data_IF_780340696136
#
_entry.id   IF_780340696136
#
_cell.length_a   1.000
_cell.length_b   1.000
_cell.length_c   1.000
_cell.angle_alpha   90.00
_cell.angle_beta   90.00
_cell.angle_gamma   90.00
#
_symmetry.space_group_name_H-M   'P 1'
#
loop_
_entity.id
_entity.type
_entity.pdbx_description
1 polymer ?
#
# COMPACT_ATOMS: atom_id res chain seq x y z
N UNK A 1 35.66 16.13 -21.99
CA UNK A 1 35.47 15.10 -21.20
C UNK A 1 35.50 15.79 -20.03
N UNK A 2 33.99 16.10 -19.56
CA UNK A 2 33.52 16.18 -18.45
C UNK A 2 33.45 14.99 -16.85
N UNK A 3 34.14 14.74 -16.67
CA UNK A 3 34.13 13.93 -15.43
C UNK A 3 32.60 14.00 -14.64
N UNK A 4 31.67 14.03 -15.03
CA UNK A 4 30.44 13.44 -14.23
C UNK A 4 30.58 12.53 -12.97
N UNK A 5 31.23 13.02 -11.85
CA UNK A 5 31.13 12.36 -10.92
C UNK A 5 30.01 11.35 -10.92
N UNK A 6 30.21 9.83 -10.72
CA UNK A 6 29.12 8.69 -10.72
C UNK A 6 28.61 8.87 -9.53
N UNK A 7 28.41 9.87 -8.26
CA UNK A 7 27.70 10.44 -7.43
C UNK A 7 26.07 10.32 -7.13
N UNK A 8 25.69 9.08 -7.80
CA UNK A 8 24.47 8.68 -7.29
C UNK A 8 23.35 9.41 -8.22
N UNK A 9 23.07 9.37 -9.43
CA UNK A 9 21.53 9.14 -10.19
C UNK A 9 21.06 8.45 -8.91
N UNK A 10 20.51 8.97 -8.13
CA UNK A 10 19.51 8.72 -6.89
C UNK A 10 18.37 8.83 -6.91
N UNK A 11 17.22 7.83 -7.33
CA UNK A 11 16.02 7.62 -7.24
C UNK A 11 15.89 7.08 -5.78
N UNK A 12 14.63 7.61 -5.18
CA UNK A 12 14.00 7.74 -3.80
C UNK A 12 12.97 7.56 -3.91
N UNK A 13 12.05 7.12 -2.62
CA UNK A 13 10.69 7.39 -2.41
C UNK A 13 10.40 7.84 -1.37
N UNK A 14 9.90 9.01 -1.00
CA UNK A 14 9.79 9.66 -0.02
C UNK A 14 8.35 9.52 0.78
N UNK A 15 8.30 9.17 1.57
CA UNK A 15 7.02 8.79 2.32
C UNK A 15 5.79 10.23 3.39
N UNK A 16 5.08 11.01 2.08
CA UNK A 16 3.90 11.95 2.16
C UNK A 16 2.96 12.11 3.29
N UNK A 17 2.34 10.50 3.42
CA UNK A 17 1.50 9.86 4.28
C UNK A 17 1.27 8.71 4.65
N UNK A 18 1.25 8.23 5.61
CA UNK A 18 1.58 6.74 6.23
C UNK A 18 1.41 7.10 7.46
N UNK A 19 2.41 5.63 8.09
CA UNK A 19 2.75 5.14 9.56
C UNK A 19 3.90 6.16 9.72
N UNK A 20 5.15 6.54 8.97
CA UNK A 20 6.21 7.69 8.95
C UNK A 20 6.38 8.31 8.17
N UNK A 21 5.69 9.77 8.62
CA UNK A 21 5.90 10.35 7.67
C UNK A 21 7.32 11.13 7.33
N UNK A 22 7.55 11.48 6.33
CA UNK A 22 9.17 11.81 5.20
C UNK A 22 9.81 10.40 6.04
N UNK A 23 9.49 9.33 6.29
CA UNK A 23 10.76 8.44 5.85
C UNK A 23 10.99 8.21 4.45
N UNK A 24 12.24 8.01 4.16
CA UNK A 24 13.15 8.32 2.57
C UNK A 24 13.21 6.70 2.43
N UNK A 25 13.36 5.90 0.77
CA UNK A 25 13.68 4.75 0.94
C UNK A 25 14.44 5.00 -0.18
N UNK A 26 15.31 4.84 -0.39
CA UNK A 26 16.62 4.93 -1.32
C UNK A 26 16.17 3.29 -2.12
N UNK A 27 16.59 3.91 -3.65
CA UNK A 27 16.29 2.97 -4.63
C UNK A 27 17.70 2.38 -5.51
N UNK A 28 17.76 1.20 -5.63
CA UNK A 28 18.71 0.90 -6.02
C UNK A 28 18.56 0.28 -7.42
N UNK A 29 19.92 -0.72 -7.99
CA UNK A 29 19.60 -1.04 -9.44
C UNK A 29 19.02 -2.75 -9.85
N UNK A 30 18.32 -3.17 -8.39
CA UNK A 30 17.51 -4.00 -8.38
C UNK A 30 16.35 -4.07 -7.99
N UNK A 31 15.61 -4.96 -8.34
CA UNK A 31 13.90 -4.95 -8.13
C UNK A 31 13.74 -5.15 -7.05
N UNK A 32 12.90 -4.15 -6.78
CA UNK A 32 12.28 -4.07 -4.92
C UNK A 32 11.22 -3.98 -4.63
N UNK A 33 10.63 -4.87 -3.92
CA UNK A 33 9.24 -5.11 -3.89
C UNK A 33 8.68 -4.31 -2.88
N UNK A 34 7.55 -3.69 -2.65
CA UNK A 34 6.96 -2.89 -1.93
C UNK A 34 5.60 -3.65 -0.99
N UNK A 35 5.50 -3.35 -0.07
CA UNK A 35 4.84 -3.87 0.77
C UNK A 35 4.59 -4.10 2.19
N UNK A 36 3.50 -4.76 3.10
CA UNK A 36 3.32 -4.41 4.50
C UNK A 36 4.01 -5.55 5.25
N UNK A 37 4.66 -6.60 4.68
CA UNK A 37 5.54 -7.77 5.04
C UNK A 37 6.91 -7.38 5.41
N UNK A 38 8.10 -7.42 6.18
CA UNK A 38 9.15 -7.96 6.61
C UNK A 38 10.39 -8.14 5.29
N UNK A 39 9.21 -9.05 4.39
CA UNK A 39 10.50 -9.44 3.62
C UNK A 39 10.46 -8.76 2.22
N UNK A 40 10.00 -7.92 1.89
CA UNK A 40 9.80 -6.60 0.96
C UNK A 40 10.88 -5.34 1.15
N UNK A 41 11.54 -5.06 -0.08
CA UNK A 41 12.83 -4.35 0.09
C UNK A 41 12.04 -3.16 0.55
N UNK A 42 11.03 -2.66 0.45
CA UNK A 42 10.21 -1.22 1.09
C UNK A 42 9.13 -1.84 1.78
N UNK A 43 9.31 -1.31 3.52
CA UNK A 43 8.47 -1.94 3.70
C UNK A 43 7.63 -0.90 4.77
N UNK A 44 6.57 -0.35 4.36
CA UNK A 44 5.40 0.03 4.99
C UNK A 44 4.48 -0.85 5.44
N UNK A 45 4.36 -0.56 7.04
CA UNK A 45 3.57 -1.44 8.44
C UNK A 45 2.31 -0.72 8.16
N UNK A 46 0.97 -0.48 7.05
CA UNK A 46 -0.32 0.16 7.13
C UNK A 46 -1.36 -0.89 6.67
N UNK A 47 -2.64 -1.23 7.20
CA UNK A 47 -3.12 -2.31 6.93
C UNK A 47 -3.76 -2.51 5.83
N UNK A 48 -3.90 -1.43 4.93
CA UNK A 48 -4.61 -1.08 4.01
C UNK A 48 -3.63 -1.46 2.53
N UNK A 49 -2.02 -1.70 2.68
CA UNK A 49 -0.83 -2.36 1.84
C UNK A 49 -1.32 -3.69 2.30
N UNK A 50 -0.89 -4.48 1.01
CA UNK A 50 -0.88 -5.29 0.92
C UNK A 50 0.56 -6.57 1.39
N UNK A 51 0.63 -7.57 1.44
CA UNK A 51 1.69 -8.57 2.43
C UNK A 51 2.93 -8.12 1.21
N UNK A 52 2.71 -8.41 -0.15
CA UNK A 52 3.17 -7.91 -1.47
C UNK A 52 2.12 -7.27 -2.28
N UNK A 53 2.62 -5.82 -2.10
CA UNK A 53 1.20 -5.29 -3.05
C UNK A 53 2.00 -4.59 -4.31
N UNK A 54 3.22 -4.15 -4.46
CA UNK A 54 3.91 -3.25 -5.51
C UNK A 54 5.43 -4.00 -6.17
N UNK A 55 5.61 -4.09 -6.88
CA UNK A 55 7.08 -4.20 -7.36
C UNK A 55 7.48 -3.06 -8.12
N UNK A 56 8.84 -2.30 -7.59
CA UNK A 56 9.78 -1.53 -8.48
C UNK A 56 10.91 -1.88 -9.32
N UNK A 57 10.73 -1.97 -10.23
CA UNK A 57 12.20 -2.82 -11.15
C UNK A 57 12.62 -1.68 -12.04
N UNK A 58 14.35 -1.33 -11.89
CA UNK A 58 14.79 -0.36 -12.52
C UNK A 58 14.93 -0.69 -14.01
N UNK A 59 14.41 0.42 -14.83
CA UNK A 59 14.87 0.03 -16.27
C UNK A 59 15.90 1.17 -16.64
N UNK A 60 17.06 0.73 -16.80
CA UNK A 60 18.02 1.62 -17.11
C UNK A 60 18.21 3.41 -16.38
N UNK A 61 17.57 4.11 -16.67
CA UNK A 61 17.61 5.16 -16.11
C UNK A 61 16.00 5.90 -15.99
N UNK A 62 14.88 4.56 -15.78
CA UNK A 62 13.83 4.57 -15.26
C UNK A 62 13.47 3.99 -14.60
N UNK A 63 12.34 3.46 -13.40
CA UNK A 63 11.65 2.72 -12.28
C UNK A 63 10.28 2.95 -13.04
N UNK A 64 10.13 1.33 -13.56
CA UNK A 64 9.24 0.97 -13.48
C UNK A 64 7.93 0.28 -12.25
N UNK A 65 6.74 0.64 -12.35
CA UNK A 65 6.32 0.48 -11.04
C UNK A 65 5.09 -0.58 -11.32
N UNK A 66 4.88 -1.81 -11.07
CA UNK A 66 3.89 -2.68 -11.38
C UNK A 66 2.53 -3.05 -9.99
N UNK A 67 1.64 -3.47 -10.01
CA UNK A 67 0.92 -4.31 -8.83
C UNK A 67 0.43 -5.68 -9.23
N UNK A 68 1.16 -6.30 -7.87
CA UNK A 68 1.22 -7.66 -8.07
C UNK A 68 -0.29 -7.97 -7.51
N UNK A 69 -1.26 -7.83 -7.64
CA UNK A 69 -2.77 -8.32 -7.25
C UNK A 69 -2.91 -7.66 -6.16
N UNK A 70 -3.14 -6.43 -5.84
CA UNK A 70 -3.14 -6.12 -4.27
C UNK A 70 -5.12 -5.48 -3.97
N UNK A 71 -4.99 -5.96 -2.82
CA UNK A 71 -6.39 -5.76 -2.53
C UNK A 71 -6.78 -4.37 -2.70
N UNK A 72 -6.45 -3.16 -2.23
CA UNK A 72 -6.84 -1.70 -2.67
C UNK A 72 -6.42 -1.38 -4.02
N UNK A 73 -5.43 -1.99 -5.07
CA UNK A 73 -4.75 -0.89 -5.70
C UNK A 73 -3.13 -0.23 -5.51
N UNK A 74 -2.87 -0.24 -6.34
CA UNK A 74 -1.84 0.98 -6.74
C UNK A 74 -2.59 1.97 -7.62
N UNK A 75 -1.96 3.18 -7.28
CA UNK A 75 -2.13 4.48 -8.22
C UNK A 75 -1.43 5.44 -8.14
N UNK A 76 -1.12 5.50 -9.64
CA UNK A 76 -0.23 6.63 -10.02
C UNK A 76 -0.91 8.32 -10.19
N UNK A 77 -0.72 9.31 -9.60
CA UNK A 77 -1.31 10.06 -9.94
C UNK A 77 -2.32 10.25 -10.03
N UNK A 78 -3.19 9.47 -9.23
CA UNK A 78 -4.90 9.48 -9.02
C UNK A 78 -5.02 8.55 -9.80
N UNK A 79 -4.45 7.88 -10.68
CA UNK A 79 -4.69 7.10 -11.77
C UNK A 79 -4.02 5.05 -11.75
N UNK A 80 -5.35 4.29 -11.08
CA UNK A 80 -5.22 3.11 -10.84
C UNK A 80 -4.16 2.74 -12.07
N UNK A 81 -3.60 1.83 -11.49
CA UNK A 81 -2.43 1.01 -12.14
C UNK A 81 -3.08 -0.29 -12.86
N UNK A 82 -3.26 -0.46 -13.90
CA UNK A 82 -3.47 -1.79 -14.84
C UNK A 82 -2.72 -2.53 -15.50
N UNK A 83 -1.87 -2.15 -15.43
CA UNK A 83 -0.40 -2.36 -16.45
C UNK A 83 1.05 -1.76 -15.58
N UNK A 84 2.28 -2.46 -15.71
CA UNK A 84 3.23 -1.76 -15.24
C UNK A 84 3.34 -0.75 -15.87
N UNK A 85 4.23 0.46 -15.22
CA UNK A 85 3.70 1.97 -15.70
C UNK A 85 5.37 2.47 -15.16
N UNK A 86 5.65 3.25 -16.18
CA UNK A 86 6.68 4.00 -15.97
C UNK A 86 6.94 5.37 -15.12
N UNK A 87 7.94 5.25 -13.84
CA UNK A 87 8.17 6.46 -13.31
C UNK A 87 8.35 7.86 -13.79
N UNK A 88 7.59 8.90 -13.38
CA UNK A 88 8.77 10.26 -13.64
C UNK A 88 8.71 10.93 -12.21
N UNK A 89 9.85 11.31 -12.48
CA UNK A 89 9.93 12.44 -11.50
C UNK A 89 8.96 13.24 -10.68
N UNK A 90 8.77 13.37 -9.03
CA UNK A 90 8.01 13.81 -9.16
C UNK A 90 6.72 13.32 -9.07
N UNK A 91 6.25 11.87 -9.33
CA UNK A 91 5.13 11.25 -9.37
C UNK A 91 4.90 11.23 -8.07
N UNK A 92 3.18 11.18 -8.04
CA UNK A 92 2.79 10.34 -6.58
C UNK A 92 2.20 9.16 -6.77
N UNK A 93 2.94 8.17 -5.79
CA UNK A 93 2.46 6.72 -5.85
C UNK A 93 1.18 6.52 -4.69
N UNK A 94 0.37 6.41 -4.87
CA UNK A 94 -0.65 5.64 -3.51
C UNK A 94 -1.36 4.60 -3.49
N UNK A 95 -1.27 3.87 -2.25
CA UNK A 95 -1.46 2.61 -2.00
C UNK A 95 -2.78 2.81 -1.00
N UNK A 96 -3.94 2.73 -1.32
CA UNK A 96 -5.48 2.84 -0.50
C UNK A 96 -5.19 4.25 -0.63
N UNK A 97 -6.44 4.07 0.83
CA UNK A 97 -5.94 5.88 1.16
C UNK A 97 -5.39 6.51 2.21
N UNK A 98 -5.07 5.95 2.77
CA UNK A 98 -3.81 5.97 4.15
C UNK A 98 -2.50 6.39 3.40
N UNK A 99 -2.27 5.40 2.19
CA UNK A 99 -0.41 6.15 1.92
C UNK A 99 0.00 6.65 1.03
N UNK A 100 0.66 7.51 0.59
CA UNK A 100 1.30 8.54 -0.31
C UNK A 100 2.54 8.45 -0.39
N UNK A 101 3.08 7.61 -1.53
CA UNK A 101 4.96 8.18 -1.62
C UNK A 101 5.14 9.19 -2.67
N UNK A 102 6.16 9.74 -2.63
CA UNK A 102 6.28 10.53 -3.97
C UNK A 102 7.85 10.14 -4.57
N UNK A 103 7.94 10.09 -5.74
CA UNK A 103 8.97 9.37 -6.16
C UNK A 103 9.93 10.76 -7.12
N UNK A 104 11.50 10.59 -6.57
CA UNK A 104 12.37 11.61 -6.86
C UNK A 104 13.97 10.98 -7.50
N UNK A 105 13.73 11.23 -8.47
CA UNK A 105 15.04 11.09 -9.30
C UNK A 105 15.73 11.62 -9.59
N UNK A 106 17.29 12.17 -8.43
CA UNK A 106 18.06 12.99 -9.20
C UNK A 106 18.94 12.95 -10.12
N UNK A 107 19.11 13.76 -11.14
CA UNK A 107 19.89 13.67 -12.44
C UNK A 107 19.36 13.11 -13.57
N UNK A 108 17.72 12.44 -13.49
CA UNK A 108 17.62 11.82 -14.76
C UNK A 108 16.81 12.92 -15.17
N UNK A 109 17.00 13.13 -16.30
CA UNK A 109 16.21 13.97 -17.67
C UNK A 109 14.81 14.00 -17.00
N UNK A 110 13.98 15.02 -17.20
CA UNK A 110 12.66 15.03 -16.85
C UNK A 110 11.47 15.60 -17.66
N UNK A 111 12.16 14.74 -18.43
CA UNK A 111 11.62 14.28 -20.20
C UNK A 111 12.35 13.80 -20.91
N UNK A 112 11.26 12.33 -20.67
CA UNK A 112 11.52 11.31 -21.69
C UNK A 112 10.12 11.38 -22.22
N UNK A 113 9.92 12.03 -23.41
CA UNK A 113 8.84 12.04 -24.01
C UNK A 113 9.39 11.25 -25.03
N UNK A 114 8.55 9.85 -24.76
CA UNK A 114 8.89 9.28 -26.00
C UNK A 114 8.13 9.37 -27.07
N UNK A 115 8.55 10.08 -27.62
CA UNK A 115 7.83 10.55 -29.56
C UNK A 115 8.26 9.49 -29.63
N UNK A 116 6.63 8.71 -30.17
CA UNK A 116 6.55 8.10 -31.22
C UNK A 116 6.97 8.78 -32.12
N UNK A 117 7.94 8.03 -32.79
CA UNK A 117 8.67 8.44 -34.60
C UNK A 117 7.32 7.94 -35.28
N UNK A 118 6.20 8.75 -35.33
CA UNK A 118 5.34 8.58 -36.42
C UNK A 118 6.23 9.92 -37.19
N UNK A 119 6.91 9.33 -38.57
CA UNK A 119 7.43 10.35 -39.80
C UNK A 119 9.36 10.54 -39.39
N UNK A 120 9.48 9.80 -39.52
CA UNK A 120 11.22 9.39 -40.63
C UNK A 120 10.56 8.39 -41.65
N UNK A 121 10.23 8.53 -42.84
CA UNK A 121 9.67 7.61 -43.96
C UNK A 121 11.43 7.43 -44.43
N UNK A 122 11.50 6.08 -44.10
CA UNK A 122 12.85 5.76 -44.90
C UNK A 122 12.20 4.73 -45.94
N UNK A 123 12.85 4.79 -46.65
CA UNK A 123 12.82 3.75 -47.88
C UNK A 123 12.52 2.04 -47.80
N UNK A 124 11.45 1.37 -47.70
CA UNK A 124 11.09 0.43 -47.60
C UNK A 124 12.46 -0.36 -48.39
N UNK A 125 13.20 -0.82 -47.17
CA UNK A 125 13.92 -2.22 -47.98
C UNK A 125 13.56 -3.07 -48.19
N UNK A 126 13.63 -3.83 -49.35
CA UNK A 126 12.79 -5.44 -49.45
C UNK A 126 13.09 -6.07 -48.06
N UNK A 127 11.67 -7.06 -47.63
CA UNK A 127 11.60 -8.11 -46.42
C UNK A 127 13.03 -8.86 -46.89
N UNK A 128 13.87 -9.04 -46.37
CA UNK A 128 14.64 -10.09 -46.27
C UNK A 128 13.78 -11.41 -46.11
N UNK A 129 14.00 -12.23 -46.88
CA UNK A 129 13.53 -13.86 -47.03
C UNK A 129 13.69 -14.58 -45.25
N UNK A 130 12.74 -14.49 -44.66
CA UNK A 130 13.12 -15.52 -43.44
C UNK A 130 13.06 -16.73 -43.81
N UNK A 131 14.20 -17.27 -43.49
CA UNK A 131 14.23 -18.98 -43.52
C UNK A 131 13.18 -19.70 -43.18
N UNK A 132 12.72 -20.19 -43.96
CA UNK A 132 11.44 -21.38 -43.49
C UNK A 132 12.14 -22.31 -43.20
N UNK A 133 12.43 -22.75 -41.55
CA UNK A 133 12.81 -23.69 -40.68
C UNK A 133 11.96 -24.65 -41.16
N UNK A 134 12.25 -25.80 -42.15
CA UNK A 134 11.12 -26.68 -42.70
C UNK A 134 11.32 -27.77 -41.01
N UNK A 135 9.59 -27.85 -41.10
CA UNK A 135 9.95 -28.97 -40.44
C UNK A 135 9.93 -29.99 -41.38
N UNK A 136 10.46 -31.02 -40.59
CA UNK A 136 10.63 -32.45 -40.75
C UNK A 136 8.97 -33.41 -40.66
N UNK A 137 8.59 -33.68 -41.83
CA UNK A 137 7.46 -34.94 -41.93
C UNK A 137 7.26 -36.14 -40.58
N UNK A 138 6.37 -36.03 -39.88
CA UNK A 138 5.76 -37.25 -39.94
C UNK A 138 6.44 -38.21 -39.79
N UNK A 139 6.45 -39.17 -38.54
CA UNK A 139 6.49 -40.51 -38.75
C UNK A 139 5.62 -41.20 -37.29
N UNK A 140 4.74 -40.81 -37.37
CA UNK A 140 3.50 -42.20 -37.01
C UNK A 140 3.66 -42.91 -35.96
N UNK A 141 2.72 -42.78 -34.82
CA UNK A 141 2.17 -43.78 -33.78
C UNK A 141 2.89 -45.16 -33.13
N UNK A 142 2.60 -45.18 -32.09
CA UNK A 142 3.01 -46.24 -31.68
C UNK A 142 2.59 -46.32 -30.26
N UNK A 143 1.17 -47.07 -30.02
CA UNK A 143 0.81 -47.38 -28.74
C UNK A 143 1.29 -47.40 -27.98
N UNK A 144 0.03 -46.64 -26.90
CA UNK A 144 -0.28 -46.08 -25.38
C UNK A 144 -0.03 -47.61 -24.69
N UNK A 145 0.34 -47.94 -23.46
CA UNK A 145 -0.05 -48.53 -22.53
C UNK A 145 -0.71 -47.90 -21.61
N UNK A 146 -2.24 -48.83 -21.12
CA UNK A 146 -3.03 -48.16 -20.42
C UNK A 146 -2.01 -47.00 -19.63
N UNK A 147 -3.06 -46.24 -18.78
CA UNK A 147 -2.61 -46.00 -17.34
C UNK A 147 -2.61 -46.33 -16.45
N UNK A 148 -1.28 -46.54 -15.68
CA UNK A 148 -1.36 -47.39 -14.39
C UNK A 148 -2.38 -46.24 -12.95
N UNK A 149 -3.51 -47.52 -12.67
CA UNK A 149 -4.22 -47.11 -11.77
C UNK A 149 -3.86 -46.18 -10.62
N UNK A 150 -3.77 -45.32 -10.45
CA UNK A 150 -3.70 -44.48 -9.13
C UNK A 150 -4.93 -44.73 -8.01
N UNK A 151 -4.27 -45.43 -6.76
CA UNK A 151 -5.06 -45.61 -5.71
C UNK A 151 -5.04 -43.93 -5.11
N UNK A 152 -6.69 -43.83 -5.05
CA UNK A 152 -7.02 -42.64 -4.19
C UNK A 152 -6.71 -42.37 -2.82
N UNK A 153 -5.52 -41.68 -3.02
CA UNK A 153 -5.02 -41.08 -1.89
C UNK A 153 -5.94 -40.32 -0.86
N UNK A 154 -6.99 -40.88 -0.09
CA UNK A 154 -8.31 -39.79 0.21
C UNK A 154 -6.95 -39.11 1.77
N UNK A 155 -7.06 -37.78 1.27
CA UNK A 155 -6.20 -36.99 2.29
C UNK A 155 -7.46 -35.95 3.11
N UNK A 156 -7.56 -36.28 4.15
CA UNK A 156 -8.35 -36.05 5.32
C UNK A 156 -8.39 -34.26 5.17
N UNK A 157 -9.75 -33.87 4.64
CA UNK A 157 -9.83 -32.15 4.97
C UNK A 157 -9.71 -31.91 6.40
N UNK A 158 -8.09 -31.76 6.68
CA UNK A 158 -8.17 -30.72 7.83
C UNK A 158 -8.56 -29.06 7.78
N UNK A 159 -9.74 -29.02 7.85
CA UNK A 159 -9.70 -27.17 7.24
C UNK A 159 -9.51 -26.21 8.89
N UNK A 160 -8.38 -25.62 8.26
CA UNK A 160 -7.49 -25.10 9.34
C UNK A 160 -8.32 -24.12 8.86
N UNK A 161 -9.56 -23.67 10.11
CA UNK A 161 -10.73 -23.05 10.75
C UNK A 161 -9.60 -21.63 10.92
N UNK A 162 -9.74 -20.53 10.27
CA UNK A 162 -8.86 -19.29 10.59
C UNK A 162 -9.79 -18.17 11.63
N UNK A 163 -9.83 -18.81 12.62
CA UNK A 163 -11.33 -18.43 13.65
C UNK A 163 -9.95 -17.60 15.03
N UNK A 164 -9.29 -16.83 14.19
CA UNK A 164 -8.83 -15.80 15.14
C UNK A 164 -9.18 -14.04 14.51
N UNK A 165 -10.50 -14.23 14.20
CA UNK A 165 -10.83 -12.95 14.30
C UNK A 165 -12.35 -12.69 14.90
N UNK A 166 -12.23 -13.12 15.62
CA UNK A 166 -13.16 -13.01 16.67
C UNK A 166 -12.32 -12.25 17.86
N UNK A 167 -11.47 -12.89 18.50
CA UNK A 167 -10.63 -11.85 19.89
C UNK A 167 -10.23 -10.93 19.73
N UNK A 168 -9.85 -10.04 18.62
CA UNK A 168 -9.53 -9.03 18.17
C UNK A 168 -10.88 -7.90 17.99
N UNK A 169 -11.52 -7.99 17.94
CA UNK A 169 -12.93 -6.71 17.72
C UNK A 169 -13.76 -6.67 19.32
N UNK A 170 -13.23 -8.23 20.10
CA UNK A 170 -13.44 -7.99 21.42
C UNK A 170 -13.05 -6.81 22.45
N UNK A 171 -11.49 -6.95 22.14
CA UNK A 171 -10.66 -6.11 22.65
C UNK A 171 -10.81 -4.67 22.37
N UNK A 172 -10.79 -4.18 21.34
CA UNK A 172 -11.16 -2.51 21.14
C UNK A 172 -12.20 -1.81 21.37
N UNK A 173 -13.53 -3.05 21.16
CA UNK A 173 -14.67 -2.30 21.68
C UNK A 173 -14.79 -2.44 23.84
N UNK A 174 -13.97 -3.15 24.42
CA UNK A 174 -14.19 -3.37 25.91
C UNK A 174 -13.33 -2.01 26.25
N UNK A 175 -12.09 -2.01 25.60
CA UNK A 175 -11.44 -0.66 25.44
C UNK A 175 -11.78 0.26 25.48
N UNK A 176 -12.87 1.12 24.62
CA UNK A 176 -13.68 2.01 24.16
C UNK A 176 -14.47 1.94 25.70
N UNK A 177 -15.53 0.86 25.71
CA UNK A 177 -16.15 1.03 27.33
C UNK A 177 -15.93 1.14 28.01
N UNK A 178 -14.84 0.75 28.34
CA UNK A 178 -13.83 0.81 29.47
C UNK A 178 -13.49 2.41 29.63
N UNK A 179 -12.83 3.05 28.64
CA UNK A 179 -12.80 4.81 28.94
C UNK A 179 -14.02 5.23 28.88
N UNK A 180 -15.09 4.77 28.51
CA UNK A 180 -16.21 5.64 29.03
C UNK A 180 -16.69 5.49 29.80
N UNK A 181 -16.77 4.17 30.79
CA UNK A 181 -17.32 3.99 31.98
C UNK A 181 -16.57 4.54 32.88
N UNK A 182 -14.98 4.85 32.70
CA UNK A 182 -14.18 5.59 33.56
C UNK A 182 -14.58 7.23 33.16
N UNK A 183 -14.24 7.81 32.06
CA UNK A 183 -14.69 9.04 31.96
C UNK A 183 -15.99 9.12 32.52
N UNK A 184 -17.10 8.29 32.25
CA UNK A 184 -18.03 8.43 33.30
C UNK A 184 -18.28 8.28 34.80
N UNK A 185 -17.48 7.48 35.48
CA UNK A 185 -17.43 7.69 36.87
C UNK A 185 -16.66 8.28 37.80
N UNK A 186 -15.75 9.35 36.67
CA UNK A 186 -14.75 10.36 36.92
C UNK A 186 -15.74 11.69 36.77
N UNK A 187 -16.92 11.83 35.83
CA UNK A 187 -17.66 12.91 35.78
C UNK A 187 -18.31 12.77 36.84
N UNK A 188 -19.15 11.69 37.46
CA UNK A 188 -20.26 11.02 38.15
C UNK A 188 -19.64 11.44 39.45
N UNK A 189 -18.34 11.16 40.00
CA UNK A 189 -18.29 11.63 40.99
C UNK A 189 -17.66 12.69 41.45
N UNK A 190 -16.88 13.39 40.48
CA UNK A 190 -16.66 14.69 40.17
C UNK A 190 -18.04 15.57 40.89
N UNK A 191 -19.32 15.13 40.47
CA UNK A 191 -20.33 15.41 40.67
C UNK A 191 -21.43 14.92 41.75
N UNK A 192 -20.82 14.03 42.46
CA UNK A 192 -20.95 13.68 43.87
C UNK A 192 -20.17 13.28 45.19
N UNK A 193 -19.72 14.83 45.54
CA UNK A 193 -19.38 15.05 46.51
C UNK A 193 -20.38 15.63 47.53
N UNK A 194 -20.67 14.79 48.67
CA UNK A 194 -21.07 15.03 49.73
C UNK A 194 -22.70 15.07 49.89
N UNK A 195 -23.44 14.08 48.69
CA UNK A 195 -24.67 13.88 48.45
C UNK A 195 -25.74 14.89 47.81
N UNK A 196 -24.49 16.39 47.40
CA UNK A 196 -25.69 17.10 46.62
C UNK A 196 -24.76 17.32 45.13
N UNK A 197 -25.76 17.37 44.14
CA UNK A 197 -24.89 18.23 42.87
C UNK A 197 -24.43 19.22 42.29
N UNK A 198 -22.46 19.40 43.29
CA UNK A 198 -22.25 20.46 43.16
C UNK A 198 -21.25 20.93 41.97
N UNK A 199 -21.54 21.48 40.60
CA UNK A 199 -21.06 21.49 39.64
C UNK A 199 -19.66 23.01 40.16
N UNK A 200 -18.91 22.68 41.07
CA UNK A 200 -18.16 23.72 41.31
C UNK A 200 -16.47 23.56 41.28
N UNK A 201 -15.95 22.41 40.53
CA UNK A 201 -14.83 22.40 40.10
C UNK A 201 -14.03 22.93 38.84
N UNK A 202 -12.91 22.79 38.45
CA UNK A 202 -12.30 23.09 37.02
C UNK A 202 -13.01 23.99 36.05
N UNK A 203 -14.20 22.75 35.72
CA UNK A 203 -14.89 23.13 34.88
C UNK A 203 -16.07 23.83 34.61
N UNK A 204 -16.13 24.90 35.61
CA UNK A 204 -16.96 25.76 35.83
C UNK A 204 -17.65 26.46 34.65
N UNK A 205 -16.91 27.06 33.53
CA UNK A 205 -17.18 27.73 32.65
C UNK A 205 -17.36 27.06 31.73
N UNK A 206 -17.26 25.62 31.19
CA UNK A 206 -18.16 25.08 30.59
C UNK A 206 -19.85 24.84 30.82
N UNK A 207 -19.99 24.63 32.08
CA UNK A 207 -21.30 24.23 32.37
C UNK A 207 -22.17 25.83 32.43
N UNK A 208 -21.73 26.39 32.84
CA UNK A 208 -21.95 28.08 32.65
C UNK A 208 -22.29 28.50 31.24
N UNK A 209 -21.80 28.06 30.23
CA UNK A 209 -21.93 27.87 28.62
C UNK A 209 -23.14 26.81 27.99
N UNK A 210 -22.94 25.76 29.05
CA UNK A 210 -24.31 24.41 28.42
C UNK A 210 -25.10 24.72 28.99
N UNK A 211 -25.36 25.05 30.53
CA UNK A 211 -26.58 25.13 31.25
C UNK A 211 -27.15 26.39 31.64
N UNK A 212 -26.21 27.22 31.67
CA UNK A 212 -26.74 28.74 31.35
C UNK A 212 -28.12 28.91 30.94
N UNK A 213 -28.23 28.99 29.84
CA UNK A 213 -29.00 29.28 28.80
C UNK A 213 -30.62 28.54 29.43
N UNK A 214 -30.84 27.87 30.09
CA UNK A 214 -31.46 26.66 31.16
C UNK A 214 -32.04 26.79 32.00
N UNK A 215 -31.53 27.84 32.85
CA UNK A 215 -31.61 28.46 34.16
C UNK A 215 -31.20 27.76 35.40
N UNK A 216 -30.08 26.98 34.80
CA UNK A 216 -29.41 26.32 35.93
C UNK A 216 -28.22 27.21 35.82
N UNK A 217 -28.40 27.61 37.09
CA UNK A 217 -26.75 28.08 37.97
C UNK A 217 -26.35 27.07 39.11
N UNK A 218 -25.09 26.88 38.28
CA UNK A 218 -24.70 26.17 39.81
C UNK A 218 -24.13 27.01 41.21
N UNK A 219 -25.47 26.51 42.40
CA UNK A 219 -25.46 26.76 43.31
C UNK A 219 -24.05 26.22 44.17
N UNK A 220 -22.82 27.21 43.79
CA UNK A 220 -22.20 27.36 44.76
C UNK A 220 -22.06 27.84 46.29
N UNK A 221 -21.50 27.53 47.39
CA UNK A 221 -21.75 28.11 48.62
C UNK A 221 -20.78 28.87 48.55
#
# INVERSE_FOLDING_TARGET
MVDIPTGELAARLVLEQGPEPDKTFKLGNAPQTIGRSANNGIVINDAEISRRHAQLTPQGISYMLEDLGSTNGTFVNGLRLNQPTALNHGDTIEFGDTVRLRFWAAGMPSEIVYTVADDVATPALPPEPVPVYAQPADLSESSAPGPPVFEEFDMPETAVSSNRNRILIGCGCLLVVACVLCVGTVFFLDSFQDGHLLYCGGLRPFWETVLGPVGFNPICP
#
